data_IF_100558423590
#
_entry.id   IF_100558423590
#
_cell.length_a   1.000
_cell.length_b   1.000
_cell.length_c   1.000
_cell.angle_alpha   90.00
_cell.angle_beta   90.00
_cell.angle_gamma   90.00
#
_symmetry.space_group_name_H-M   'P 1'
#
loop_
_entity.id
_entity.type
_entity.pdbx_description
1 polymer ?
#
# COMPACT_ATOMS: atom_id res chain seq x y z
N UNK A 1 15.54 -13.96 -1.57
CA UNK A 1 15.10 -12.60 -1.14
C UNK A 1 16.70 -12.40 -0.68
N UNK A 2 17.12 -11.38 -0.87
CA UNK A 2 18.46 -10.75 -0.48
C UNK A 2 18.11 -10.21 0.98
N UNK A 3 19.84 -10.28 2.16
CA UNK A 3 19.68 -9.83 3.42
C UNK A 3 18.55 -8.85 3.60
N UNK A 4 18.57 -7.56 2.70
CA UNK A 4 17.87 -6.64 3.09
C UNK A 4 16.02 -6.54 2.78
N UNK A 5 15.43 -7.48 1.99
CA UNK A 5 14.50 -7.78 1.47
C UNK A 5 13.62 -8.89 2.88
N UNK A 6 14.93 -9.94 3.46
CA UNK A 6 14.26 -10.22 4.61
C UNK A 6 14.24 -9.54 6.12
N UNK A 7 15.19 -8.46 6.16
CA UNK A 7 14.96 -7.29 7.08
C UNK A 7 13.64 -6.72 7.04
N UNK A 8 13.43 -6.48 5.60
CA UNK A 8 11.64 -6.18 5.19
C UNK A 8 10.85 -6.45 6.07
N UNK A 9 10.59 -8.01 5.49
CA UNK A 9 10.17 -9.00 5.60
C UNK A 9 9.64 -9.46 7.12
N UNK A 10 10.80 -9.32 8.39
CA UNK A 10 11.12 -9.62 9.57
C UNK A 10 10.20 -8.18 9.84
N UNK A 11 10.54 -7.44 10.04
CA UNK A 11 9.95 -5.76 10.01
C UNK A 11 8.03 -6.19 10.56
N UNK A 12 7.85 -6.66 9.64
CA UNK A 12 6.25 -6.64 9.29
C UNK A 12 5.63 -8.01 9.58
N UNK A 13 6.71 -9.14 9.88
CA UNK A 13 6.28 -10.71 10.57
C UNK A 13 5.14 -10.56 11.33
N UNK A 14 4.12 -11.64 11.99
CA UNK A 14 3.66 -10.97 13.28
C UNK A 14 2.58 -12.44 12.86
N UNK A 15 2.85 -13.50 13.46
CA UNK A 15 2.07 -14.83 13.43
C UNK A 15 0.97 -14.60 14.24
N UNK A 16 0.64 -13.73 15.33
CA UNK A 16 -0.82 -13.78 15.90
C UNK A 16 -1.75 -12.48 15.54
N UNK A 17 -1.51 -12.30 14.17
CA UNK A 17 -1.64 -10.90 13.61
C UNK A 17 -2.76 -11.36 13.38
N UNK A 18 -3.57 -12.55 12.53
CA UNK A 18 -4.52 -12.84 11.75
C UNK A 18 -5.71 -13.09 12.89
N UNK A 19 -5.50 -13.32 14.27
CA UNK A 19 -6.24 -14.11 15.12
C UNK A 19 -6.66 -12.60 15.64
N UNK A 20 -5.88 -11.48 15.98
CA UNK A 20 -6.29 -10.12 16.93
C UNK A 20 -7.29 -9.73 15.69
N UNK A 21 -6.95 -9.82 14.58
CA UNK A 21 -8.11 -8.70 13.17
C UNK A 21 -9.16 -9.22 13.48
N UNK A 22 -8.98 -11.18 13.71
CA UNK A 22 -10.80 -11.60 13.68
C UNK A 22 -11.44 -11.32 15.06
N UNK A 23 -10.67 -11.33 16.12
CA UNK A 23 -11.21 -10.85 17.44
C UNK A 23 -11.64 -9.63 17.23
N UNK A 24 -10.85 -8.50 16.67
CA UNK A 24 -11.21 -6.89 16.57
C UNK A 24 -12.52 -6.52 15.56
N UNK A 25 -12.71 -7.56 14.23
CA UNK A 25 -13.99 -7.81 13.95
C UNK A 25 -15.03 -8.16 14.33
N UNK A 26 -14.83 -9.03 15.63
CA UNK A 26 -16.07 -9.52 16.44
C UNK A 26 -16.38 -8.61 17.34
N UNK A 27 -15.15 -7.88 17.71
CA UNK A 27 -15.94 -6.91 18.93
C UNK A 27 -16.10 -5.76 18.05
N UNK A 28 -16.13 -5.56 17.15
CA UNK A 28 -16.70 -4.22 16.19
C UNK A 28 -17.87 -4.38 15.73
N UNK A 29 -18.49 -6.08 15.92
CA UNK A 29 -19.82 -6.11 15.60
C UNK A 29 -20.07 -7.12 14.31
N UNK A 30 -19.06 -7.63 13.34
CA UNK A 30 -19.33 -7.94 12.27
C UNK A 30 -19.24 -9.48 12.12
N UNK A 31 -20.44 -10.02 11.28
CA UNK A 31 -20.37 -11.17 11.21
C UNK A 31 -19.96 -12.04 10.32
N UNK A 32 -18.82 -12.48 11.02
CA UNK A 32 -17.77 -13.59 10.17
C UNK A 32 -17.93 -14.38 9.25
N UNK A 33 -19.35 -14.78 9.18
CA UNK A 33 -20.06 -15.68 8.09
C UNK A 33 -20.29 -14.71 6.78
N UNK A 34 -20.51 -13.56 6.93
CA UNK A 34 -20.60 -12.55 5.72
C UNK A 34 -20.13 -11.18 5.74
N UNK A 35 -18.61 -11.27 6.27
CA UNK A 35 -17.87 -10.44 6.07
C UNK A 35 -17.74 -9.63 4.38
N UNK A 36 -17.43 -8.33 4.50
CA UNK A 36 -17.62 -7.31 3.87
C UNK A 36 -16.01 -6.67 3.43
N UNK A 37 -15.46 -6.34 2.59
CA UNK A 37 -14.97 -5.89 2.16
C UNK A 37 -14.81 -4.55 3.07
N UNK A 38 -15.96 -3.52 2.73
CA UNK A 38 -16.15 -2.64 3.69
C UNK A 38 -15.67 -3.05 5.75
N UNK A 39 -16.05 -4.13 6.22
CA UNK A 39 -15.67 -4.54 7.48
C UNK A 39 -14.55 -4.54 7.66
N UNK A 40 -13.65 -4.84 6.99
CA UNK A 40 -12.01 -4.74 7.05
C UNK A 40 -11.29 -3.58 6.59
N UNK A 41 -11.95 -2.39 6.07
CA UNK A 41 -10.97 -1.09 5.73
C UNK A 41 -10.49 -0.19 6.92
N UNK A 42 -10.83 -0.60 8.29
CA UNK A 42 -9.76 -0.04 9.31
C UNK A 42 -8.75 -0.74 9.68
N UNK A 43 -8.68 -2.06 9.09
CA UNK A 43 -7.24 -2.80 9.50
C UNK A 43 -6.34 -2.92 8.16
N UNK A 44 -6.80 -2.63 7.08
CA UNK A 44 -6.20 -3.36 5.96
C UNK A 44 -5.54 -2.16 4.85
N UNK A 45 -6.09 -0.66 5.46
CA UNK A 45 -5.68 0.18 4.31
C UNK A 45 -4.54 0.92 5.37
N UNK A 46 -3.44 0.15 5.26
CA UNK A 46 -2.30 0.56 5.87
C UNK A 46 -1.35 1.66 4.94
N UNK A 47 -2.01 2.59 4.16
CA UNK A 47 -1.81 3.77 3.90
C UNK A 47 -2.62 5.02 4.30
N UNK A 48 -1.81 6.29 4.17
CA UNK A 48 -2.20 7.71 4.63
C UNK A 48 -3.90 7.45 3.55
N UNK A 49 -4.73 8.03 4.20
CA UNK A 49 -5.97 8.56 3.56
C UNK A 49 -6.85 6.78 3.55
N UNK A 50 -6.24 5.67 3.84
CA UNK A 50 -7.20 4.34 3.91
C UNK A 50 -7.71 4.18 2.73
N UNK A 51 -8.74 3.54 2.90
CA UNK A 51 -10.14 3.98 1.81
C UNK A 51 -10.42 4.35 0.97
N UNK A 52 -10.44 5.76 1.61
CA UNK A 52 -10.45 7.01 0.46
C UNK A 52 -9.62 6.89 -0.69
N UNK A 53 -8.18 6.74 0.14
CA UNK A 53 -7.00 7.12 -1.01
C UNK A 53 -7.37 5.53 -2.29
N UNK A 54 -7.73 4.51 -1.74
CA UNK A 54 -8.02 2.96 -2.23
C UNK A 54 -9.01 3.88 -3.51
N UNK A 55 -10.70 4.49 -2.79
CA UNK A 55 -11.16 4.82 -3.89
C UNK A 55 -11.08 5.75 -5.01
N UNK A 56 -10.06 6.98 -4.57
CA UNK A 56 -9.36 7.40 -5.72
C UNK A 56 -8.80 7.16 -6.45
N UNK A 57 -7.90 6.57 -6.19
CA UNK A 57 -7.11 5.09 -7.09
C UNK A 57 -8.01 4.70 -8.33
N UNK A 58 -8.58 3.67 -7.74
CA UNK A 58 -9.95 3.20 -8.53
C UNK A 58 -10.60 3.89 -9.51
N UNK A 59 -10.50 5.36 -8.85
CA UNK A 59 -11.49 6.67 -10.22
C UNK A 59 -10.55 6.49 -11.54
N UNK A 60 -9.53 6.55 -10.74
CA UNK A 60 -8.39 7.68 -11.71
C UNK A 60 -7.67 6.27 -12.59
N UNK A 61 -7.70 5.16 -11.98
CA UNK A 61 -7.41 4.14 -13.01
C UNK A 61 -8.11 3.79 -13.93
N UNK A 62 -9.73 3.85 -13.79
CA UNK A 62 -10.50 3.47 -14.77
C UNK A 62 -10.78 2.23 -15.25
N UNK A 63 -10.65 0.94 -14.53
CA UNK A 63 -10.43 -0.03 -14.71
C UNK A 63 -11.82 -0.62 -15.00
N UNK A 64 -11.49 -2.18 -16.32
CA UNK A 64 -12.68 -2.62 -16.78
C UNK A 64 -12.67 -4.35 -16.35
N UNK A 65 -14.19 -4.78 -15.77
CA UNK A 65 -14.21 -6.09 -15.42
C UNK A 65 -13.35 -7.39 -16.39
N UNK A 66 -12.80 -7.37 -17.42
CA UNK A 66 -12.50 -7.92 -18.32
C UNK A 66 -10.46 -7.61 -17.89
N UNK A 67 -10.30 -6.92 -17.12
CA UNK A 67 -8.93 -6.20 -17.02
C UNK A 67 -8.21 -7.00 -15.50
N UNK A 68 -6.36 -7.28 -15.63
CA UNK A 68 -5.67 -7.56 -14.82
C UNK A 68 -4.99 -6.67 -14.04
N UNK A 69 -5.31 -6.28 -12.79
CA UNK A 69 -4.10 -5.22 -11.99
C UNK A 69 -2.83 -6.29 -11.25
N UNK A 70 -2.32 -5.91 -11.15
CA UNK A 70 -1.12 -6.14 -10.46
C UNK A 70 -0.78 -5.20 -8.76
N UNK A 71 -1.41 -5.27 -8.13
CA UNK A 71 -1.25 -4.64 -6.80
C UNK A 71 0.15 -5.04 -5.76
N UNK A 72 1.53 -4.28 -5.98
CA UNK A 72 2.52 -4.41 -5.77
C UNK A 72 2.63 -4.09 -4.40
N UNK A 73 3.17 -5.02 -3.14
CA UNK A 73 3.55 -4.29 -1.86
C UNK A 73 1.95 -4.44 -1.36
N UNK A 74 1.16 -5.60 -1.30
CA UNK A 74 -0.37 -5.53 -1.23
C UNK A 74 -0.57 -5.46 -0.02
N UNK A 75 0.38 -6.46 1.15
CA UNK A 75 0.24 -6.24 2.61
C UNK A 75 -0.60 -7.57 2.56
N UNK A 76 -1.85 -6.99 3.74
CA UNK A 76 -3.05 -8.10 3.96
C UNK A 76 -3.98 -7.97 2.87
N UNK A 77 -4.01 -7.14 1.91
CA UNK A 77 -4.79 -7.45 0.14
C UNK A 77 -5.85 -6.36 0.37
N UNK A 78 -5.95 -5.39 1.21
CA UNK A 78 -7.19 -4.84 1.50
C UNK A 78 -7.44 -3.87 0.00
N UNK A 79 -6.55 -2.63 -0.53
CA UNK A 79 -6.63 -2.29 -1.74
C UNK A 79 -7.30 -3.23 -2.81
N UNK A 80 -6.64 -4.77 -3.07
CA UNK A 80 -6.61 -5.88 -3.82
C UNK A 80 -8.21 -5.52 -3.73
N UNK A 81 -8.82 -6.39 -2.53
CA UNK A 81 -10.08 -6.86 -2.28
C UNK A 81 -10.84 -6.13 -2.90
N UNK A 82 -11.11 -4.33 -1.96
CA UNK A 82 -11.57 -3.18 -2.87
C UNK A 82 -11.69 -3.20 -4.02
N UNK A 83 -10.48 -3.44 -5.03
CA UNK A 83 -10.69 -2.90 -6.04
C UNK A 83 -11.42 -3.89 -7.08
N UNK A 84 -11.48 -4.93 -6.78
CA UNK A 84 -11.97 -6.26 -7.29
C UNK A 84 -13.50 -5.98 -7.09
N UNK A 85 -14.30 -6.47 -5.94
CA UNK A 85 -14.96 -5.57 -5.55
C UNK A 85 -15.63 -4.56 -6.50
N UNK A 86 -15.30 -3.71 -6.60
CA UNK A 86 -16.33 -2.47 -6.91
C UNK A 86 -16.15 -2.10 -8.59
N UNK A 87 -15.15 -2.75 -9.05
CA UNK A 87 -14.74 -2.78 -10.58
C UNK A 87 -15.11 -4.00 -11.04
N UNK A 88 -15.07 -4.93 -10.57
CA UNK A 88 -15.11 -7.05 -11.09
C UNK A 88 -13.99 -7.04 -11.76
N UNK A 89 -12.96 -6.38 -12.01
CA UNK A 89 -11.87 -6.71 -12.28
C UNK A 89 -10.57 -8.11 -11.76
N UNK A 90 -9.99 -8.81 -12.40
CA UNK A 90 -9.18 -9.49 -11.38
C UNK A 90 -8.31 -8.85 -10.92
N UNK A 91 -7.72 -9.44 -9.62
CA UNK A 91 -5.97 -8.32 -9.15
C UNK A 91 -5.26 -10.00 -8.49
N UNK A 92 -3.99 -9.72 -8.93
CA UNK A 92 -3.06 -10.60 -8.35
C UNK A 92 -2.33 -9.42 -7.50
N UNK A 93 -2.06 -9.50 -6.16
CA UNK A 93 -0.87 -9.16 -5.11
C UNK A 93 -0.61 -10.03 -4.93
N UNK A 94 0.90 -8.96 -4.54
CA UNK A 94 2.66 -9.50 -4.17
C UNK A 94 2.81 -8.93 -3.11
N UNK A 95 3.59 -9.39 -2.05
CA UNK A 95 4.05 -9.23 -0.98
C UNK A 95 5.38 -10.13 -0.35
N UNK A 96 6.36 -9.45 0.31
CA UNK A 96 7.45 -9.88 0.53
C UNK A 96 7.11 -10.93 2.12
N UNK A 97 6.47 -10.37 2.56
CA UNK A 97 5.81 -11.11 3.67
C UNK A 97 4.98 -12.09 3.76
N UNK A 98 5.15 -13.50 3.97
CA UNK A 98 4.51 -14.69 4.24
C UNK A 98 3.27 -15.00 4.89
N UNK A 99 3.19 -13.83 5.94
CA UNK A 99 2.88 -14.10 6.77
C UNK A 99 1.12 -12.78 6.88
N UNK A 100 1.64 -12.11 5.82
CA UNK A 100 0.95 -10.90 5.20
C UNK A 100 0.01 -11.44 3.87
N UNK A 101 0.34 -12.45 2.86
CA UNK A 101 -0.13 -12.80 2.17
C UNK A 101 -0.97 -14.26 2.50
N UNK A 102 -0.50 -15.30 3.70
CA UNK A 102 -1.03 -15.96 4.61
C UNK A 102 -2.39 -15.20 5.04
N UNK A 103 -2.45 -14.01 5.61
CA UNK A 103 -3.86 -13.16 6.17
C UNK A 103 -4.28 -13.10 4.79
N UNK A 104 -4.25 -12.35 3.47
CA UNK A 104 -4.36 -11.72 2.59
C UNK A 104 -5.36 -12.75 2.12
N UNK A 105 -5.05 -13.87 1.95
CA UNK A 105 -5.38 -15.35 1.48
C UNK A 105 -7.19 -15.65 2.21
N UNK A 106 -6.50 -15.98 3.67
CA UNK A 106 -7.70 -15.92 4.22
C UNK A 106 -9.05 -15.20 4.35
N UNK A 107 -8.74 -13.52 4.53
CA UNK A 107 -9.64 -12.68 4.59
C UNK A 107 -10.01 -12.68 3.35
N UNK A 108 -9.78 -12.69 2.04
CA UNK A 108 -9.96 -12.86 0.77
C UNK A 108 -11.11 -14.14 0.66
N UNK A 109 -10.81 -15.13 1.13
CA UNK A 109 -12.14 -16.53 1.30
C UNK A 109 -12.86 -16.02 2.04
N UNK A 110 -12.97 -15.22 3.18
CA UNK A 110 -13.74 -14.86 4.23
C UNK A 110 -14.65 -13.73 3.39
N UNK A 111 -14.25 -13.06 2.72
CA UNK A 111 -14.93 -12.14 1.86
C UNK A 111 -15.66 -12.41 0.68
N UNK A 112 -15.49 -13.99 0.11
CA UNK A 112 -15.82 -14.76 -1.03
C UNK A 112 -15.35 -14.00 -2.30
N UNK A 113 -14.42 -13.47 -2.23
CA UNK A 113 -13.59 -12.54 -3.28
C UNK A 113 -12.26 -13.66 -3.92
N UNK A 114 -11.97 -15.22 -3.73
CA UNK A 114 -10.63 -15.71 -4.20
C UNK A 114 -11.05 -16.56 -5.37
N UNK A 115 -12.16 -16.19 -6.45
CA UNK A 115 -12.45 -16.48 -7.06
C UNK A 115 -12.03 -15.35 -8.25
N UNK A 116 -11.90 -13.71 -7.71
CA UNK A 116 -10.78 -12.52 -8.25
C UNK A 116 -10.19 -12.27 -7.83
N UNK A 117 -9.09 -12.55 -6.53
CA UNK A 117 -8.14 -11.77 -6.11
C UNK A 117 -7.05 -13.23 -5.51
N UNK A 118 -6.17 -13.28 -6.46
CA UNK A 118 -4.43 -14.09 -5.84
C UNK A 118 -3.59 -13.08 -5.12
N UNK A 119 -2.88 -14.43 -4.31
CA UNK A 119 -1.51 -13.33 -3.32
C UNK A 119 -0.67 -14.09 -3.55
N UNK A 120 0.65 -13.74 -4.14
CA UNK A 120 2.03 -14.69 -4.36
C UNK A 120 2.84 -13.96 -2.86
N UNK A 121 3.98 -14.78 -2.19
CA UNK A 121 5.10 -14.25 -1.73
C UNK A 121 6.04 -13.70 -2.51
N UNK A 122 6.42 -12.46 -3.40
CA UNK A 122 7.46 -12.52 -4.28
C UNK A 122 8.00 -11.19 -3.88
N UNK A 123 9.14 -10.84 -4.40
CA UNK A 123 9.93 -9.49 -4.48
C UNK A 123 8.95 -9.30 -5.77
N UNK A 124 9.45 -7.68 -5.10
CA UNK A 124 9.05 -6.46 -6.42
C UNK A 124 10.14 -6.22 -7.45
N UNK A 125 11.25 -6.61 -6.95
CA UNK A 125 12.68 -6.76 -7.88
C UNK A 125 12.71 -7.93 -8.53
N UNK A 126 11.87 -8.94 -8.52
CA UNK A 126 12.10 -10.22 -9.25
C UNK A 126 10.75 -11.00 -9.36
N UNK A 127 9.61 -10.48 -10.12
CA UNK A 127 8.39 -10.99 -10.33
C UNK A 127 8.40 -12.13 -11.02
N UNK A 128 7.66 -13.32 -10.41
CA UNK A 128 7.04 -14.77 -11.30
C UNK A 128 6.12 -14.41 -12.03
N UNK A 129 6.33 -13.28 -13.04
CA UNK A 129 5.15 -13.44 -14.08
C UNK A 129 5.95 -12.96 -15.63
N UNK A 130 5.45 -13.53 -16.58
CA UNK A 130 5.61 -12.93 -18.09
C UNK A 130 5.38 -11.85 -17.99
N UNK A 131 6.50 -11.36 -19.31
CA UNK A 131 6.30 -9.86 -19.94
C UNK A 131 4.84 -9.69 -20.07
N UNK A 132 4.60 -8.66 -19.88
CA UNK A 132 3.13 -7.47 -20.72
C UNK A 132 1.99 -8.72 -20.28
N UNK A 133 1.59 -9.22 -19.37
CA UNK A 133 0.86 -10.00 -18.12
C UNK A 133 -0.37 -8.97 -17.85
N UNK A 134 -0.15 -8.03 -17.25
CA UNK A 134 -1.01 -7.38 -16.25
C UNK A 134 -1.52 -5.87 -17.31
N UNK A 135 -2.81 -5.59 -17.58
CA UNK A 135 -3.63 -4.27 -17.90
C UNK A 135 -3.16 -2.82 -17.10
N UNK A 136 -3.12 -3.12 -15.73
CA UNK A 136 -2.98 -2.10 -14.86
C UNK A 136 -1.87 -2.61 -13.51
N UNK A 137 -0.84 -1.44 -12.99
CA UNK A 137 -0.44 -1.45 -11.66
C UNK A 137 -0.71 -0.92 -10.51
N UNK A 138 -0.33 -1.05 -9.27
CA UNK A 138 -0.92 -0.24 -8.06
C UNK A 138 0.38 -0.53 -7.46
N UNK A 139 0.99 0.81 -6.93
CA UNK A 139 1.51 0.68 -5.30
C UNK A 139 1.18 1.98 -4.31
N UNK A 140 0.55 1.66 -3.13
CA UNK A 140 0.62 2.29 -2.15
C UNK A 140 1.43 2.31 -0.73
N UNK A 141 2.08 3.41 -0.65
CA UNK A 141 3.11 3.47 0.20
C UNK A 141 4.38 2.23 0.32
N UNK A 142 4.85 1.78 -1.04
CA UNK A 142 5.60 0.53 -0.96
C UNK A 142 7.10 1.31 -1.32
N UNK A 143 7.26 1.89 -2.28
CA UNK A 143 8.76 2.55 -2.64
C UNK A 143 9.51 2.88 -2.01
N UNK A 144 8.77 3.45 -0.48
CA UNK A 144 9.85 4.17 0.20
C UNK A 144 10.83 2.99 1.02
N UNK A 145 10.40 2.08 1.07
CA UNK A 145 10.87 0.21 1.50
C UNK A 145 11.70 -0.25 0.47
N UNK A 146 12.63 0.43 -0.77
CA UNK A 146 12.91 -0.28 -1.71
C UNK A 146 14.05 0.97 -2.07
N UNK A 147 15.46 0.34 -1.94
CA UNK A 147 16.10 0.71 -2.29
C UNK A 147 16.80 0.91 -3.93
N UNK A 148 16.68 -0.25 -4.44
CA UNK A 148 16.92 -0.32 -5.76
C UNK A 148 15.67 -0.22 -6.37
N UNK A 149 15.14 0.99 -7.08
CA UNK A 149 14.42 1.89 -7.18
C UNK A 149 13.91 1.50 -9.15
N UNK A 150 15.54 1.53 -9.46
CA UNK A 150 15.64 0.87 -11.10
C UNK A 150 15.23 -0.28 -11.30
N UNK A 151 15.76 -1.47 -10.97
CA UNK A 151 14.80 -2.77 -10.77
C UNK A 151 14.19 -2.52 -10.35
N UNK A 152 13.01 -2.06 -9.69
CA UNK A 152 11.50 -1.80 -9.01
C UNK A 152 10.85 -1.77 -10.52
N UNK A 153 10.93 -0.44 -11.46
CA UNK A 153 10.09 0.34 -12.28
C UNK A 153 10.67 -0.50 -13.36
N UNK A 154 11.70 -1.17 -13.91
CA UNK A 154 12.15 -1.58 -14.84
C UNK A 154 10.78 -2.92 -14.81
N UNK A 155 11.01 -3.87 -13.67
CA UNK A 155 10.34 -5.12 -13.47
C UNK A 155 8.73 -4.72 -13.86
N UNK A 156 8.33 -3.64 -13.34
CA UNK A 156 7.02 -3.34 -13.27
C UNK A 156 6.27 -2.78 -14.83
N UNK A 157 7.93 -1.93 -15.93
CA UNK A 157 7.42 -1.93 -16.91
C UNK A 157 7.65 -3.18 -17.70
N UNK A 158 8.33 -4.35 -17.35
CA UNK A 158 8.03 -5.56 -18.04
C UNK A 158 6.62 -6.29 -17.80
N UNK A 159 6.38 -6.40 -16.54
CA UNK A 159 5.20 -6.57 -16.53
C UNK A 159 3.61 -6.36 -16.86
N UNK A 160 4.00 -4.89 -17.46
CA UNK A 160 3.07 -4.33 -17.49
C UNK A 160 2.89 -4.21 -19.38
N UNK A 161 1.58 -4.25 -19.66
CA UNK A 161 1.43 -4.38 -21.14
C UNK A 161 1.40 -3.40 -21.64
N UNK A 162 1.95 -2.93 -23.00
CA UNK A 162 2.15 -1.04 -23.33
C UNK A 162 0.36 -0.44 -23.29
N UNK A 163 0.96 0.80 -23.02
CA UNK A 163 -0.37 1.68 -22.37
C UNK A 163 -0.72 1.29 -21.44
N UNK A 164 -0.45 0.10 -20.63
CA UNK A 164 -0.85 -0.30 -19.10
C UNK A 164 -1.26 1.06 -18.21
N UNK A 165 -2.06 1.15 -17.28
CA UNK A 165 -1.93 1.84 -16.00
C UNK A 165 -0.98 1.85 -14.63
N UNK A 166 -0.40 2.97 -14.45
CA UNK A 166 0.65 2.54 -12.98
C UNK A 166 0.34 3.79 -12.07
N UNK A 167 -0.49 3.29 -11.43
CA UNK A 167 -0.92 4.33 -9.99
C UNK A 167 0.34 4.18 -9.57
N UNK A 168 0.96 5.24 -8.69
CA UNK A 168 1.62 5.34 -7.39
C UNK A 168 1.07 6.33 -6.36
N UNK A 169 0.98 5.95 -5.10
CA UNK A 169 0.84 6.55 -3.87
C UNK A 169 1.97 6.60 -3.18
N UNK A 170 2.81 7.35 -3.05
CA UNK A 170 3.96 7.33 -1.83
C UNK A 170 3.99 8.46 -1.18
N UNK A 171 4.69 8.12 0.08
CA UNK A 171 5.36 9.42 0.77
C UNK A 171 6.92 9.64 0.27
N UNK A 172 7.08 10.97 -0.35
CA UNK A 172 8.02 11.28 -1.07
C UNK A 172 8.57 12.35 0.12
N UNK A 173 10.20 12.74 -0.38
CA UNK A 173 11.12 13.62 0.25
C UNK A 173 10.47 15.55 -0.17
N UNK A 174 10.26 16.11 0.63
CA UNK A 174 9.60 17.90 0.09
C UNK A 174 10.93 18.71 0.52
N UNK A 175 11.83 17.69 1.68
CA UNK A 175 12.98 19.14 1.94
C UNK A 175 14.74 18.24 2.16
N UNK A 176 15.15 18.65 2.31
CA UNK A 176 16.52 17.92 2.93
C UNK A 176 16.69 17.78 4.32
N UNK A 177 15.43 18.01 4.83
CA UNK A 177 15.87 18.18 6.39
C UNK A 177 15.69 16.41 6.82
N UNK A 178 16.23 16.51 8.19
CA UNK A 178 16.48 14.89 8.53
C UNK A 178 14.75 14.34 9.18
N UNK A 179 13.76 13.69 9.28
CA UNK A 179 13.14 13.63 9.31
C UNK A 179 12.89 13.11 11.16
N UNK A 180 11.84 12.83 11.75
CA UNK A 180 11.29 12.46 12.95
C UNK A 180 11.23 11.05 13.06
N UNK A 181 12.02 10.19 13.55
CA UNK A 181 11.71 8.56 13.70
C UNK A 181 11.22 8.11 14.79
N UNK A 182 10.27 7.01 14.99
CA UNK A 182 10.22 5.90 13.97
C UNK A 182 9.12 6.78 13.16
N UNK A 183 8.83 6.19 11.84
CA UNK A 183 7.65 5.88 11.01
C UNK A 183 7.45 4.78 10.92
N UNK A 184 5.98 4.55 10.09
CA UNK A 184 5.35 3.62 9.88
C UNK A 184 6.55 2.96 8.87
N UNK A 185 7.21 3.13 7.95
CA UNK A 185 8.17 1.91 6.86
C UNK A 185 9.47 1.95 7.81
N UNK A 186 9.83 3.03 8.20
CA UNK A 186 11.27 2.93 8.87
C UNK A 186 11.24 3.13 10.60
N UNK A 187 12.64 2.20 11.24
CA UNK A 187 12.68 2.52 12.46
C UNK A 187 13.45 4.17 12.50
N UNK A 188 14.29 3.92 11.65
CA UNK A 188 15.23 5.38 11.42
C UNK A 188 15.69 5.49 9.69
N UNK A 189 16.48 6.48 9.55
CA UNK A 189 17.12 7.04 8.27
C UNK A 189 17.80 5.73 7.60
N UNK A 190 18.29 5.02 8.55
CA UNK A 190 19.04 3.59 7.67
C UNK A 190 18.23 2.93 6.14
N UNK A 191 17.02 2.85 6.98
CA UNK A 191 16.24 1.62 5.87
C UNK A 191 14.63 2.80 5.35
N UNK A 192 14.79 4.21 5.21
CA UNK A 192 14.00 4.71 4.75
C UNK A 192 14.76 5.33 3.48
N UNK A 193 14.41 5.04 2.35
CA UNK A 193 14.67 5.14 0.69
C UNK A 193 13.57 6.55 0.13
N UNK A 194 13.25 7.15 0.91
CA UNK A 194 12.12 8.27 0.17
C UNK A 194 13.33 9.36 -0.91
N UNK A 195 12.42 9.20 -2.14
CA UNK A 195 12.95 10.03 -3.39
C UNK A 195 11.90 11.34 -3.46
N UNK A 196 12.69 12.52 -4.07
CA UNK A 196 12.01 13.84 -4.45
C UNK A 196 10.77 13.14 -6.08
N UNK A 197 9.84 14.04 -5.73
CA UNK A 197 8.80 13.58 -7.28
C UNK A 197 9.70 14.13 -8.53
N UNK A 198 10.47 14.98 -8.20
CA UNK A 198 11.54 14.92 -9.65
C UNK A 198 12.31 13.68 -10.12
N UNK A 199 12.94 13.26 -8.88
CA UNK A 199 13.66 11.86 -9.06
C UNK A 199 12.80 10.72 -9.42
N UNK A 200 11.88 10.27 -8.64
CA UNK A 200 10.68 9.41 -8.87
C UNK A 200 10.26 9.59 -10.69
N UNK A 201 9.97 10.91 -10.85
CA UNK A 201 9.80 10.96 -12.69
C UNK A 201 10.94 10.41 -13.41
N UNK A 202 11.99 10.81 -13.22
CA UNK A 202 13.23 10.37 -13.77
C UNK A 202 13.38 8.85 -13.68
N UNK A 203 13.36 8.13 -12.74
CA UNK A 203 13.18 6.93 -12.71
C UNK A 203 12.44 6.23 -13.35
N UNK A 204 11.33 6.95 -13.73
CA UNK A 204 10.00 5.92 -14.36
C UNK A 204 10.03 6.20 -15.95
N UNK A 205 10.58 7.56 -15.98
CA UNK A 205 10.93 8.12 -17.76
C UNK A 205 12.23 6.78 -18.44
N UNK A 206 13.18 6.89 -17.61
CA UNK A 206 13.99 5.86 -17.53
C UNK A 206 13.60 4.47 -17.90
N UNK A 207 12.76 3.92 -16.90
CA UNK A 207 11.87 2.29 -17.18
C UNK A 207 10.88 2.45 -18.30
N UNK A 208 10.37 3.36 -18.97
CA UNK A 208 9.70 3.48 -20.22
C UNK A 208 8.40 3.72 -19.96
N UNK A 209 7.92 3.99 -18.58
CA UNK A 209 6.84 5.12 -18.39
C UNK A 209 6.75 6.96 -18.69
N UNK A 210 5.40 7.44 -19.32
CA UNK A 210 5.17 8.64 -19.45
C UNK A 210 4.53 8.84 -18.29
N UNK A 211 5.34 9.75 -17.37
CA UNK A 211 4.37 10.45 -16.30
C UNK A 211 3.50 10.97 -16.73
N UNK A 212 2.10 10.77 -16.36
CA UNK A 212 0.79 11.79 -17.15
C UNK A 212 0.06 12.99 -16.05
N UNK A 213 0.60 12.37 -15.02
CA UNK A 213 -0.16 13.28 -13.50
C UNK A 213 0.75 13.04 -12.50
N UNK A 214 0.75 14.16 -11.71
CA UNK A 214 1.21 14.69 -9.88
C UNK A 214 0.15 14.85 -9.57
N UNK A 215 0.12 14.75 -7.84
CA UNK A 215 -0.58 14.91 -7.15
C UNK A 215 -0.08 15.23 -5.63
N UNK A 216 0.29 16.34 -4.92
CA UNK A 216 0.54 16.58 -3.32
C UNK A 216 -0.62 16.05 -3.07
N UNK A 217 -0.77 15.43 -2.04
CA UNK A 217 -1.64 15.22 -1.21
C UNK A 217 -1.50 15.59 0.19
N UNK A 218 -0.94 16.44 0.58
CA UNK A 218 -0.48 17.04 1.98
C UNK A 218 -1.77 17.38 2.39
N UNK A 219 -2.56 17.99 1.99
CA UNK A 219 -3.94 18.95 2.90
C UNK A 219 -4.54 17.37 3.46
N UNK A 220 -4.75 16.62 1.82
CA UNK A 220 -5.55 15.37 2.36
C UNK A 220 -5.59 14.21 3.50
N UNK A 221 -4.23 14.43 3.51
CA UNK A 221 -3.18 13.73 4.60
C UNK A 221 -3.24 14.16 6.28
N UNK A 222 -2.99 15.98 6.25
CA UNK A 222 -3.51 16.72 7.74
C UNK A 222 -4.91 16.12 7.77
N UNK A 223 -5.51 16.44 7.27
CA UNK A 223 -7.08 16.08 7.25
C UNK A 223 -7.79 14.73 8.15
N UNK A 224 -6.74 13.41 7.00
CA UNK A 224 -7.14 12.66 7.20
C UNK A 224 -6.24 12.31 8.62
N UNK A 225 -5.34 12.88 9.53
CA UNK A 225 -4.88 12.57 10.71
C UNK A 225 -5.78 13.14 11.61
N UNK A 226 -6.17 14.35 11.36
CA UNK A 226 -7.11 15.05 12.17
C UNK A 226 -8.13 14.34 12.86
N UNK A 227 -8.93 13.86 11.58
CA UNK A 227 -10.20 13.04 11.65
C UNK A 227 -9.82 11.74 12.78
N UNK A 228 -9.05 10.84 12.46
CA UNK A 228 -8.56 9.93 12.97
C UNK A 228 -7.53 10.41 14.83
N UNK A 229 -7.23 11.17 14.65
CA UNK A 229 -6.85 11.58 16.12
C UNK A 229 -8.20 12.12 16.87
N UNK A 230 -9.03 12.98 16.05
CA UNK A 230 -10.15 12.89 16.77
C UNK A 230 -11.26 11.67 17.19
N UNK A 231 -11.57 11.12 16.34
CA UNK A 231 -12.28 9.45 16.38
C UNK A 231 -11.34 8.64 17.61
N UNK A 232 -9.88 8.98 18.15
CA UNK A 232 -9.58 8.53 18.80
C UNK A 232 -9.10 8.71 20.28
N UNK A 233 -10.14 9.72 20.58
CA UNK A 233 -10.00 10.05 22.00
C UNK A 233 -10.33 9.41 22.95
N UNK A 234 -11.68 8.74 22.98
CA UNK A 234 -11.63 7.58 23.77
C UNK A 234 -10.97 6.17 23.86
N UNK A 235 -9.48 6.28 22.97
CA UNK A 235 -8.73 4.72 23.17
C UNK A 235 -8.87 4.61 21.72
N UNK A 236 -8.05 3.47 20.72
CA UNK A 236 -8.17 2.66 19.92
C UNK A 236 -9.42 2.31 19.58
N UNK A 237 -9.97 2.45 18.07
CA UNK A 237 -10.94 1.59 18.11
C UNK A 237 -10.94 -0.33 18.06
N UNK A 238 -11.73 -1.29 18.60
CA UNK A 238 -11.21 -2.19 18.71
C UNK A 238 -10.69 -3.23 17.43
N UNK A 239 -10.99 -2.41 15.70
CA UNK A 239 -10.01 -2.80 15.03
C UNK A 239 -9.69 -1.77 14.46
N UNK A 240 -8.23 -1.68 13.84
CA UNK A 240 -7.65 -0.31 13.35
C UNK A 240 -6.25 -1.01 13.35
N UNK A 241 -5.59 -0.32 12.04
CA UNK A 241 -4.30 0.00 11.95
C UNK A 241 -3.23 -0.68 12.80
N UNK A 242 -3.60 0.17 13.68
CA UNK A 242 -2.49 -0.23 14.81
C UNK A 242 -2.84 -1.41 15.59
N UNK A 243 -3.49 -2.73 15.12
CA UNK A 243 -3.23 -4.29 14.79
C UNK A 243 -2.45 -4.81 14.51
N UNK A 244 -2.09 -3.74 12.88
CA UNK A 244 -0.33 -4.26 12.20
C UNK A 244 0.79 -3.72 12.53
N UNK A 245 0.42 -2.05 13.29
CA UNK A 245 1.63 -1.38 13.16
C UNK A 245 2.32 -1.51 14.52
N UNK A 246 1.52 -2.59 15.93
CA UNK A 246 1.66 -2.62 17.16
C UNK A 246 1.95 -1.30 17.77
N UNK A 247 2.82 -1.62 18.99
CA UNK A 247 2.74 -1.16 20.37
C UNK A 247 3.45 0.63 20.16
N UNK A 248 4.15 0.77 19.02
CA UNK A 248 4.78 2.40 18.66
C UNK A 248 3.52 2.50 17.64
N UNK A 249 2.56 2.22 17.21
CA UNK A 249 1.50 2.93 16.38
C UNK A 249 1.27 4.16 16.03
N UNK A 250 0.67 4.99 17.50
CA UNK A 250 0.79 6.37 17.81
C UNK A 250 1.87 7.02 17.81
N UNK A 251 3.42 6.47 17.97
CA UNK A 251 4.09 7.42 17.78
C UNK A 251 4.82 7.60 16.21
N UNK A 252 4.67 6.57 15.63
CA UNK A 252 5.01 6.62 14.14
C UNK A 252 4.46 7.22 13.48
N UNK A 253 2.82 7.50 13.56
CA UNK A 253 1.86 8.60 12.99
C UNK A 253 1.59 9.47 13.38
N UNK A 254 2.21 9.95 14.86
CA UNK A 254 2.29 11.44 14.93
C UNK A 254 3.78 11.85 14.36
N UNK A 255 5.35 11.48 14.21
CA UNK A 255 5.81 11.42 13.43
C UNK A 255 6.03 11.85 12.30
N UNK A 256 5.09 11.02 11.40
CA UNK A 256 4.65 11.08 10.11
C UNK A 256 3.86 12.67 10.16
N UNK A 257 2.75 12.81 10.94
CA UNK A 257 2.13 13.99 10.81
C UNK A 257 3.00 15.19 11.52
N UNK A 258 4.16 15.18 12.25
CA UNK A 258 4.86 15.99 12.24
C UNK A 258 5.73 16.36 10.85
N UNK A 259 6.22 15.67 10.33
CA UNK A 259 7.14 15.84 9.27
C UNK A 259 6.04 16.27 8.00
N UNK A 260 5.10 15.94 7.69
CA UNK A 260 3.91 16.48 6.99
C UNK A 260 4.00 17.75 7.12
N UNK A 261 3.77 18.16 8.00
CA UNK A 261 3.73 19.55 9.03
C UNK A 261 4.95 20.38 9.03
N UNK A 262 6.17 19.84 9.05
CA UNK A 262 7.02 20.84 9.05
C UNK A 262 8.03 20.42 7.43
N UNK A 263 6.75 20.27 6.49
CA UNK A 263 7.06 19.95 5.24
C UNK A 263 8.35 19.69 4.61
N UNK A 264 8.35 18.44 5.25
CA UNK A 264 9.94 17.32 5.06
C UNK A 264 9.63 16.38 3.90
N UNK A 265 8.40 16.19 4.32
CA UNK A 265 7.92 15.21 3.09
C UNK A 265 6.24 14.97 2.82
N UNK A 266 5.84 14.83 1.82
CA UNK A 266 4.57 14.79 1.06
C UNK A 266 4.11 13.23 0.91
N UNK A 267 2.87 13.18 1.21
CA UNK A 267 2.03 11.78 -0.03
C UNK A 267 1.88 12.96 -1.14
N UNK A 268 2.38 11.43 -1.82
CA UNK A 268 2.64 12.15 -3.51
C UNK A 268 1.62 11.11 -4.14
N UNK A 269 0.88 11.58 -5.17
CA UNK A 269 -0.01 10.13 -6.22
C UNK A 269 1.01 10.59 -7.29
N UNK A 270 0.80 9.75 -8.22
CA UNK A 270 1.22 9.58 -9.39
C UNK A 270 0.90 8.99 -10.79
N UNK A 271 0.30 9.25 -11.63
CA UNK A 271 -0.13 8.04 -12.78
C UNK A 271 0.85 8.32 -13.51
N UNK A 272 1.08 7.10 -14.15
CA UNK A 272 2.26 6.87 -15.40
C UNK A 272 1.68 5.80 -16.41
N UNK A 273 2.06 6.35 -17.72
CA UNK A 273 1.47 4.95 -18.79
C UNK A 273 2.72 4.82 -19.12
N UNK A 274 2.58 2.92 -19.41
CA UNK A 274 3.49 2.51 -19.91
C UNK A 274 3.65 2.67 -21.26
N UNK A 275 4.85 2.70 -22.28
CA UNK A 275 5.34 3.30 -23.47
C UNK A 275 4.87 2.06 -24.42
#
# INVERSE_FOLDING_TARGET
MNNFETAVAEHYGDEELLARILAGLEAAGADLQRLQPDDLAPVEEFHIGGRSATAVALEKMSLEEDQHLLDIGCGIGGAARYIAAQSGCTVTGIDLTPEYISIARTLTELTQLDKRVSFEVSSALDMPFESSSFDAAITLHVAMNIRDRSTLYNEIARVLKPGATFYIFDVMKKSGETLDFPVPWAASDDTSYLTTPEEMCSLLNAAGFDVVEIGDRTDFALDFFRENMAAAVNGPPPLGIHLVMGESASEKLKNVMNNIEKGRIAPVQMIAKMR
#
